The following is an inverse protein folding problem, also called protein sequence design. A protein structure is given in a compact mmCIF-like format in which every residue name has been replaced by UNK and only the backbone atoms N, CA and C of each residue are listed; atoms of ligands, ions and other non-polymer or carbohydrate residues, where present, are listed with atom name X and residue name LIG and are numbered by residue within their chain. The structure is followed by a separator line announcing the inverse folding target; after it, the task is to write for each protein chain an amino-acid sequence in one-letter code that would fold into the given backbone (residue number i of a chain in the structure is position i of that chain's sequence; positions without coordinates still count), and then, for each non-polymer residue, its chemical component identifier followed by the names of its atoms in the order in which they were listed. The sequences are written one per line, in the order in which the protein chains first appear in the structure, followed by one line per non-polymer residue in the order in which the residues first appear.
data_IF_423131417193
#
_entry.id   IF_423131417193
#
_cell.length_a   1.000
_cell.length_b   1.000
_cell.length_c   1.000
_cell.angle_alpha   90.00
_cell.angle_beta   90.00
_cell.angle_gamma   90.00
#
_symmetry.space_group_name_H-M   'P 1'
#
loop_
_entity.id
_entity.type
_entity.pdbx_description
1 polymer ?
#
# COMPACT_ATOMS: atom_id res chain seq x y z
N UNK A 1 -21.00 -18.82 7.43
CA UNK A 1 -20.42 -19.39 6.21
C UNK A 1 -21.64 -19.63 4.94
N UNK A 2 -22.11 -18.77 4.28
CA UNK A 2 -22.69 -18.68 2.92
C UNK A 2 -22.22 -18.18 1.92
N UNK A 3 -21.29 -16.85 2.18
CA UNK A 3 -20.80 -16.23 1.33
C UNK A 3 -19.34 -16.61 0.05
N UNK A 4 -18.57 -17.90 0.72
CA UNK A 4 -17.37 -18.24 -0.06
C UNK A 4 -18.36 -18.96 -1.17
N UNK A 5 -19.24 -19.38 -1.34
CA UNK A 5 -19.60 -20.04 -2.31
C UNK A 5 -20.22 -19.07 -3.78
N UNK A 6 -20.43 -17.89 -3.12
CA UNK A 6 -20.97 -16.84 -4.19
C UNK A 6 -19.56 -15.83 -4.60
N UNK A 7 -18.74 -15.96 -3.55
CA UNK A 7 -17.41 -15.30 -4.64
C UNK A 7 -16.75 -15.52 -5.14
N UNK A 8 -16.66 -17.41 -4.69
CA UNK A 8 -15.64 -18.31 -5.95
C UNK A 8 -16.52 -18.26 -6.95
N UNK A 9 -18.36 -18.31 -7.34
CA UNK A 9 -18.86 -18.22 -8.27
C UNK A 9 -18.18 -17.18 -9.05
N UNK A 10 -18.68 -15.58 -8.54
CA UNK A 10 -18.38 -14.45 -9.19
C UNK A 10 -17.22 -14.35 -9.80
N UNK A 11 -15.95 -14.74 -9.21
CA UNK A 11 -14.80 -14.56 -9.82
C UNK A 11 -14.45 -15.52 -10.93
N UNK A 12 -14.83 -17.21 -10.66
CA UNK A 12 -14.64 -18.17 -12.12
C UNK A 12 -15.28 -17.66 -12.89
N UNK A 13 -16.73 -16.66 -13.13
CA UNK A 13 -17.16 -16.27 -14.16
C UNK A 13 -16.61 -15.06 -14.66
N UNK A 14 -16.03 -13.84 -14.01
CA UNK A 14 -15.10 -13.29 -14.39
C UNK A 14 -13.91 -13.28 -15.42
N UNK A 15 -13.49 -14.60 -15.15
CA UNK A 15 -12.73 -15.53 -15.79
C UNK A 15 -12.96 -15.33 -17.30
N UNK A 16 -14.27 -15.38 -17.64
CA UNK A 16 -14.69 -15.35 -19.26
C UNK A 16 -14.36 -14.13 -19.53
N UNK A 17 -13.82 -14.04 -20.74
CA UNK A 17 -13.49 -12.61 -21.27
C UNK A 17 -14.67 -11.99 -21.45
N UNK A 18 -15.95 -12.44 -22.39
CA UNK A 18 -17.39 -11.74 -23.06
C UNK A 18 -18.04 -11.40 -21.52
N UNK A 19 -17.07 -11.17 -20.18
CA UNK A 19 -17.99 -10.46 -19.30
C UNK A 19 -17.85 -8.76 -19.24
N UNK A 20 -16.36 -8.77 -20.01
CA UNK A 20 -15.76 -7.20 -20.05
C UNK A 20 -16.38 -6.47 -21.07
N UNK A 21 -16.56 -5.04 -20.98
CA UNK A 21 -17.42 -3.96 -21.92
C UNK A 21 -15.98 -3.45 -23.38
N UNK A 22 -15.12 -4.23 -23.27
CA UNK A 22 -13.96 -4.19 -24.23
C UNK A 22 -13.15 -5.35 -24.53
N UNK A 23 -12.46 -4.96 -25.41
CA UNK A 23 -11.77 -6.60 -26.03
C UNK A 23 -10.80 -7.38 -24.74
N UNK A 24 -11.03 -8.23 -24.63
CA UNK A 24 -10.23 -9.51 -23.67
C UNK A 24 -10.08 -10.39 -24.05
N UNK A 25 -8.43 -11.24 -24.62
CA UNK A 25 -8.73 -12.42 -25.26
C UNK A 25 -8.86 -13.15 -24.35
N UNK A 26 -8.02 -12.76 -23.05
CA UNK A 26 -7.58 -13.43 -22.07
C UNK A 26 -7.81 -12.73 -20.65
N UNK A 27 -8.35 -13.44 -19.63
CA UNK A 27 -8.10 -12.90 -18.18
C UNK A 27 -7.56 -13.77 -17.41
N UNK A 28 -6.40 -13.01 -16.57
CA UNK A 28 -5.68 -13.89 -15.49
C UNK A 28 -6.20 -13.31 -14.09
N UNK A 29 -6.16 -14.26 -13.16
CA UNK A 29 -6.77 -13.99 -11.50
C UNK A 29 -5.26 -14.16 -10.91
N UNK A 30 -5.00 -12.65 -10.35
CA UNK A 30 -4.22 -12.75 -9.40
C UNK A 30 -4.37 -12.83 -7.78
N UNK A 31 -4.18 -13.51 -7.19
CA UNK A 31 -4.97 -13.06 -5.74
C UNK A 31 -3.86 -12.47 -5.02
N UNK A 32 -4.38 -12.09 -4.07
CA UNK A 32 -3.89 -11.07 -2.61
C UNK A 32 -4.46 -11.82 -1.50
N UNK A 33 -4.12 -11.50 -0.25
CA UNK A 33 -4.21 -11.65 1.03
C UNK A 33 -6.28 -11.35 1.25
N UNK A 34 -6.42 -9.99 0.41
CA UNK A 34 -7.17 -9.55 0.50
C UNK A 34 -8.05 -9.03 -0.66
N UNK A 35 -7.71 -9.25 -2.07
CA UNK A 35 -8.10 -8.61 -3.23
C UNK A 35 -8.04 -10.08 -4.34
N UNK A 36 -8.83 -9.71 -5.07
CA UNK A 36 -8.79 -10.43 -6.48
C UNK A 36 -8.44 -9.94 -7.67
N UNK A 37 -7.63 -9.61 -8.12
CA UNK A 37 -7.07 -9.05 -9.65
C UNK A 37 -7.42 -9.46 -10.80
N UNK A 38 -8.12 -8.88 -11.46
CA UNK A 38 -8.64 -9.79 -12.59
C UNK A 38 -8.06 -8.61 -13.95
N UNK A 39 -7.05 -9.25 -14.40
CA UNK A 39 -6.27 -8.69 -15.66
C UNK A 39 -7.07 -8.96 -17.24
N UNK A 40 -7.78 -8.32 -17.64
CA UNK A 40 -8.60 -8.86 -18.83
C UNK A 40 -7.90 -7.44 -20.12
N UNK A 41 -7.51 -7.93 -21.20
CA UNK A 41 -6.86 -7.08 -22.01
C UNK A 41 -6.18 -5.94 -21.04
N UNK A 42 -6.42 -4.15 -21.52
CA UNK A 42 -5.32 -3.35 -21.14
C UNK A 42 -5.98 -2.97 -19.49
N UNK A 43 -6.96 -3.68 -18.90
CA UNK A 43 -7.27 -3.19 -17.91
C UNK A 43 -7.10 -3.96 -16.86
N UNK A 44 -6.78 -3.89 -15.31
CA UNK A 44 -6.88 -4.48 -13.98
C UNK A 44 -8.18 -3.93 -13.58
N UNK A 45 -8.76 -5.39 -12.56
CA UNK A 45 -9.95 -4.98 -11.71
C UNK A 45 -9.79 -5.39 -10.30
N UNK A 46 -9.55 -4.81 -9.59
CA UNK A 46 -9.54 -5.29 -8.25
C UNK A 46 -10.60 -5.34 -7.36
N UNK A 47 -11.16 -6.02 -7.00
CA UNK A 47 -12.33 -6.64 -6.19
C UNK A 47 -12.05 -7.14 -4.55
N UNK A 48 -12.18 -6.67 -3.63
CA UNK A 48 -12.22 -6.98 -2.32
C UNK A 48 -12.71 -8.39 -1.83
N UNK A 49 -12.02 -9.23 -0.82
CA UNK A 49 -12.66 -10.15 -0.65
C UNK A 49 -13.41 -10.02 0.30
N UNK A 50 -14.29 -10.55 0.76
CA UNK A 50 -15.00 -10.44 2.03
C UNK A 50 -14.84 -10.87 3.12
N UNK A 51 -14.11 -10.63 4.04
CA UNK A 51 -12.98 -11.18 4.77
C UNK A 51 -13.08 -9.98 5.66
N UNK A 52 -12.87 -10.63 7.34
CA UNK A 52 -12.68 -9.46 8.56
C UNK A 52 -11.64 -10.20 9.18
N UNK A 53 -10.58 -9.06 9.17
CA UNK A 53 -9.43 -9.45 10.02
C UNK A 53 -9.31 -8.27 11.63
N UNK A 54 -10.05 -8.12 12.15
CA UNK A 54 -10.46 -6.94 12.71
C UNK A 54 -9.72 -5.90 12.77
N UNK A 55 -8.53 -5.49 11.86
CA UNK A 55 -7.94 -4.25 11.77
C UNK A 55 -8.59 -3.76 10.24
N UNK A 56 -9.40 -4.89 9.34
CA UNK A 56 -9.94 -4.50 8.38
C UNK A 56 -11.01 -5.46 8.25
N UNK A 57 -12.45 -4.70 7.52
CA UNK A 57 -13.50 -5.37 7.86
C UNK A 57 -14.10 -4.64 6.27
N UNK A 58 -14.13 -6.00 5.06
CA UNK A 58 -14.79 -5.99 3.73
C UNK A 58 -16.16 -6.87 3.54
N UNK A 59 -16.54 -7.20 5.10
CA UNK A 59 -17.96 -8.59 5.08
C UNK A 59 -18.92 -8.02 4.32
N UNK A 60 -19.58 -6.42 4.15
CA UNK A 60 -20.67 -6.16 4.08
C UNK A 60 -20.46 -5.15 2.56
N UNK A 61 -20.99 -5.33 1.55
CA UNK A 61 -20.76 -4.50 0.04
C UNK A 61 -20.74 -3.12 0.23
N UNK A 62 -21.17 -2.14 1.29
CA UNK A 62 -21.42 -0.88 1.38
C UNK A 62 -19.64 -0.48 1.78
N UNK A 63 -19.29 -1.70 2.43
CA UNK A 63 -17.70 -1.30 2.91
C UNK A 63 -16.91 -1.63 1.80
N UNK A 64 -16.90 -2.51 1.21
CA UNK A 64 -16.07 -2.60 -0.25
C UNK A 64 -16.63 -1.84 -0.82
N UNK A 65 -17.46 -1.18 -1.18
CA UNK A 65 -17.75 0.00 -1.87
C UNK A 65 -17.41 1.34 -1.56
N UNK A 66 -17.18 1.32 -0.28
CA UNK A 66 -16.30 2.68 0.38
C UNK A 66 -15.04 2.21 0.21
N UNK A 67 -14.58 0.92 0.36
CA UNK A 67 -13.09 1.50 0.47
C UNK A 67 -12.19 1.49 -1.30
N UNK A 68 -13.31 0.64 -2.44
CA UNK A 68 -12.72 0.88 -3.14
C UNK A 68 -12.96 2.37 -3.34
N UNK A 69 -13.37 3.42 -3.32
CA UNK A 69 -13.21 4.74 -3.13
C UNK A 69 -12.45 5.14 -2.99
N UNK A 70 -12.04 4.85 -1.28
CA UNK A 70 -11.16 5.29 -0.83
C UNK A 70 -9.67 5.02 -1.44
N UNK A 71 -9.76 3.76 -2.09
CA UNK A 71 -8.27 3.09 -2.77
C UNK A 71 -8.12 4.02 -3.91
N UNK A 72 -9.41 4.30 -4.84
CA UNK A 72 -9.18 5.46 -5.72
C UNK A 72 -8.79 6.95 -5.41
N UNK A 73 -9.34 7.42 -4.54
CA UNK A 73 -9.24 8.59 -3.76
C UNK A 73 -7.28 8.83 -3.33
N UNK A 74 -6.96 7.51 -3.22
CA UNK A 74 -5.53 7.60 -2.42
C UNK A 74 -4.62 7.49 -3.30
N UNK A 75 -4.97 6.78 -3.94
CA UNK A 75 -3.80 6.13 -5.11
C UNK A 75 -3.73 7.34 -6.17
N UNK A 76 -5.02 7.92 -6.60
CA UNK A 76 -4.84 8.80 -7.82
C UNK A 76 -3.72 10.01 -7.27
N UNK A 77 -3.31 10.17 -5.96
CA UNK A 77 -2.59 11.06 -6.30
C UNK A 77 -1.03 11.40 -6.07
N UNK A 78 -0.80 9.83 -6.33
CA UNK A 78 0.54 9.56 -7.25
C UNK A 78 0.57 8.83 -8.27
N UNK A 79 -0.69 7.90 -8.81
CA UNK A 79 -0.88 7.63 -9.73
C UNK A 79 -2.30 7.29 -11.05
N UNK A 80 -2.40 8.69 -10.89
CA UNK A 80 -4.38 9.50 -11.70
C UNK A 80 -4.20 8.69 -13.33
N UNK A 81 -3.26 8.08 -13.76
CA UNK A 81 -3.20 7.95 -15.13
C UNK A 81 -3.51 6.30 -15.25
N UNK A 82 -3.10 5.59 -13.94
CA UNK A 82 -3.12 4.15 -13.15
C UNK A 82 -4.77 3.84 -13.05
N UNK A 83 -5.40 4.91 -12.08
CA UNK A 83 -6.35 4.43 -11.26
C UNK A 83 -7.85 4.97 -12.02
N UNK A 84 -8.48 4.64 -12.52
CA UNK A 84 -9.61 4.77 -13.59
C UNK A 84 -11.00 5.18 -13.25
N UNK A 85 -11.08 3.99 -12.14
CA UNK A 85 -13.21 4.36 -11.75
C UNK A 85 -13.22 3.50 -10.66
N UNK A 86 -14.31 3.85 -10.02
CA UNK A 86 -14.82 2.51 -9.68
C UNK A 86 -16.11 2.07 -9.88
N UNK A 87 -15.98 0.55 -10.28
CA UNK A 87 -17.15 0.05 -10.91
C UNK A 87 -17.91 -0.98 -10.21
N UNK A 88 -19.40 -0.92 -10.12
CA UNK A 88 -20.27 -1.42 -10.12
C UNK A 88 -20.46 -2.57 -10.73
N UNK A 89 -20.89 -3.91 -10.27
CA UNK A 89 -21.53 -5.10 -11.04
C UNK A 89 -22.92 -5.76 -10.49
N UNK A 90 -23.61 -5.29 -11.73
CA UNK A 90 -25.27 -6.45 -11.66
C UNK A 90 -25.40 -6.97 -11.80
N UNK A 91 -26.62 -7.78 -12.19
CA UNK A 91 -26.88 -8.90 -12.98
C UNK A 91 -27.10 -10.10 -11.80
N UNK A 92 -26.06 -11.32 -12.08
CA UNK A 92 -26.13 -12.76 -10.94
C UNK A 92 -24.42 -12.48 -11.01
N UNK A 93 -23.76 -13.71 -10.11
CA UNK A 93 -22.29 -13.54 -9.61
C UNK A 93 -22.51 -15.10 -10.97
N UNK A 94 -23.05 -15.34 -11.19
CA UNK A 94 -22.86 -16.37 -12.62
C UNK A 94 -22.74 -15.49 -14.10
N UNK A 95 -23.54 -14.53 -14.36
CA UNK A 95 -23.77 -13.48 -15.13
C UNK A 95 -23.46 -12.02 -14.71
N UNK A 96 -21.98 -11.62 -14.25
CA UNK A 96 -21.93 -10.20 -13.91
C UNK A 96 -22.21 -8.92 -15.37
N UNK A 97 -22.46 -8.15 -15.02
CA UNK A 97 -22.33 -7.17 -15.95
C UNK A 97 -22.22 -5.81 -15.13
N UNK A 98 -20.69 -5.82 -16.14
CA UNK A 98 -20.14 -3.86 -15.38
C UNK A 98 -21.10 -3.36 -15.70
N UNK A 99 -21.56 -2.19 -14.93
CA UNK A 99 -22.64 -0.69 -14.55
C UNK A 99 -23.79 -1.20 -14.50
N UNK A 100 -24.01 -2.86 -14.12
CA UNK A 100 -25.56 -2.54 -14.46
C UNK A 100 -26.09 -2.45 -12.55
N UNK A 101 -27.26 -2.13 -12.36
CA UNK A 101 -27.64 -2.17 -11.15
C UNK A 101 -28.53 -2.82 -10.84
N UNK A 102 -29.48 -3.04 -9.66
CA UNK A 102 -28.70 -2.86 -8.91
C UNK A 102 -27.37 -3.54 -8.32
N UNK A 103 -26.29 -2.95 -8.15
CA UNK A 103 -24.90 -3.44 -8.21
C UNK A 103 -24.71 -4.65 -6.88
N UNK A 104 -24.40 -5.94 -6.77
CA UNK A 104 -24.05 -6.73 -6.27
C UNK A 104 -22.63 -6.71 -5.30
N UNK A 105 -21.84 -6.03 -6.26
CA UNK A 105 -20.39 -5.99 -5.84
C UNK A 105 -19.74 -5.00 -6.71
N UNK A 106 -18.35 -4.63 -6.57
CA UNK A 106 -17.50 -3.55 -6.66
C UNK A 106 -16.17 -3.67 -7.23
N UNK A 107 -15.66 -2.83 -7.70
CA UNK A 107 -14.55 -3.04 -8.51
C UNK A 107 -13.65 -2.03 -8.51
N UNK A 108 -12.60 -1.56 -8.30
CA UNK A 108 -11.51 -0.29 -8.77
C UNK A 108 -11.11 -0.93 -10.17
N UNK A 109 -11.17 -0.16 -11.01
CA UNK A 109 -10.32 -0.28 -12.40
C UNK A 109 -9.63 0.39 -12.31
N UNK A 110 -8.66 -0.11 -12.68
CA UNK A 110 -6.93 0.36 -13.47
C UNK A 110 -6.69 -0.02 -14.56
N UNK A 111 -6.25 1.03 -14.95
CA UNK A 111 -5.11 0.47 -16.37
C UNK A 111 -3.84 -0.74 -15.58
N UNK A 112 -3.62 -1.80 -16.71
CA UNK A 112 -2.65 -2.58 -16.55
C UNK A 112 -1.16 -1.91 -17.03
N UNK A 113 -0.37 -3.15 -16.38
CA UNK A 113 1.16 -2.63 -16.52
C UNK A 113 1.60 -3.77 -16.44
N UNK A 114 2.84 -3.83 -17.00
CA UNK A 114 3.43 -5.46 -17.32
C UNK A 114 4.33 -5.85 -16.05
N UNK A 115 3.86 -6.71 -15.80
CA UNK A 115 4.68 -7.12 -14.33
C UNK A 115 6.31 -7.14 -14.39
N UNK A 116 6.58 -7.22 -15.20
CA UNK A 116 8.72 -6.35 -15.51
C UNK A 116 8.33 -5.01 -15.21
N UNK A 117 7.27 -4.36 -14.81
CA UNK A 117 7.43 -3.06 -15.08
C UNK A 117 7.59 -3.03 -13.47
N UNK A 118 7.15 -3.54 -12.50
CA UNK A 118 7.16 -3.44 -11.01
C UNK A 118 8.93 -3.24 -10.25
N UNK A 119 9.01 -2.39 -9.72
CA UNK A 119 10.74 -1.87 -9.27
C UNK A 119 11.52 -2.51 -8.74
N UNK A 120 10.47 -3.64 -8.11
CA UNK A 120 11.62 -5.02 -7.66
C UNK A 120 12.06 -5.81 -8.61
N UNK A 121 11.25 -6.32 -9.48
CA UNK A 121 11.54 -7.23 -10.76
C UNK A 121 12.82 -6.24 -11.88
N UNK A 122 12.44 -4.75 -12.27
CA UNK A 122 13.32 -4.04 -12.96
C UNK A 122 14.63 -3.81 -11.44
N UNK A 123 15.01 -3.94 -10.21
CA UNK A 123 16.14 -4.56 -9.85
C UNK A 123 16.15 -5.77 -10.24
N UNK A 124 15.81 -6.76 -9.82
CA UNK A 124 16.68 -7.97 -10.28
C UNK A 124 17.30 -8.50 -11.30
N UNK A 125 16.44 -7.76 -12.28
CA UNK A 125 17.15 -7.62 -14.18
C UNK A 125 18.09 -6.17 -14.07
N UNK A 126 18.50 -5.94 -13.22
CA UNK A 126 19.59 -4.61 -12.77
C UNK A 126 19.63 -3.59 -13.60
N UNK A 127 17.59 -3.45 -13.64
CA UNK A 127 17.39 -1.71 -14.61
C UNK A 127 17.27 -1.08 -13.83
N UNK A 128 17.55 -1.04 -12.69
CA UNK A 128 17.09 0.04 -11.49
C UNK A 128 18.15 0.90 -11.61
N UNK A 129 18.35 2.42 -11.64
CA UNK A 129 18.78 2.83 -11.65
C UNK A 129 19.24 4.24 -10.67
N UNK A 130 20.32 5.12 -10.39
CA UNK A 130 20.25 6.30 -9.54
C UNK A 130 19.49 7.16 -9.79
N UNK A 131 18.60 7.60 -11.26
CA UNK A 131 18.09 8.84 -11.75
C UNK A 131 16.67 7.94 -11.56
N UNK A 132 16.39 6.71 -11.41
CA UNK A 132 14.71 6.51 -11.48
C UNK A 132 14.38 7.06 -10.15
N UNK A 133 15.44 6.58 -8.86
CA UNK A 133 15.66 7.08 -7.63
C UNK A 133 15.37 8.75 -7.08
N UNK A 134 16.04 9.36 -8.02
CA UNK A 134 16.19 10.32 -8.06
C UNK A 134 14.88 10.85 -8.17
N UNK A 135 14.35 10.87 -9.26
CA UNK A 135 12.66 10.99 -9.53
C UNK A 135 11.72 10.34 -9.18
N UNK A 136 11.80 9.56 -8.39
CA UNK A 136 11.08 9.11 -7.85
C UNK A 136 11.21 9.91 -5.91
N UNK A 137 12.25 10.08 -5.17
CA UNK A 137 12.63 11.21 -4.06
C UNK A 137 12.10 12.50 -4.85
N UNK A 138 12.28 13.28 -6.12
CA UNK A 138 11.57 14.36 -5.69
C UNK A 138 9.95 14.35 -5.81
N UNK A 139 9.52 13.53 -6.64
CA UNK A 139 7.97 13.27 -6.42
C UNK A 139 7.31 12.96 -5.37
N UNK A 140 8.37 12.14 -4.50
CA UNK A 140 7.58 12.09 -3.15
C UNK A 140 7.75 13.28 -1.79
N UNK A 141 8.81 13.82 -2.25
CA UNK A 141 9.13 15.20 -1.38
C UNK A 141 8.11 16.47 -1.61
N UNK A 142 7.53 16.69 -3.32
CA UNK A 142 6.77 17.46 -3.58
C UNK A 142 5.23 17.26 -3.28
N UNK A 143 5.32 15.49 -3.25
CA UNK A 143 3.61 15.25 -2.67
C UNK A 143 4.17 14.99 -1.31
N UNK A 144 4.73 14.87 -0.77
CA UNK A 144 4.84 15.15 0.92
C UNK A 144 4.43 16.51 1.53
N UNK A 145 5.33 17.43 0.79
CA UNK A 145 5.01 18.56 1.38
C UNK A 145 3.84 19.54 0.99
N UNK A 146 3.09 18.38 -0.35
CA UNK A 146 1.86 19.17 -0.68
C UNK A 146 0.84 18.44 0.06
N UNK A 147 0.85 17.70 0.39
CA UNK A 147 -0.25 16.88 1.93
C UNK A 147 -0.36 18.24 3.10
N UNK A 148 -1.33 17.85 3.40
CA UNK A 148 -1.78 18.84 5.11
C UNK A 148 -1.04 17.54 5.95
N UNK A 149 -0.44 18.12 7.11
CA UNK A 149 -0.62 17.83 7.96
C UNK A 149 -1.71 17.08 8.54
N UNK A 150 -1.64 16.61 9.85
CA UNK A 150 -2.56 16.01 10.72
C UNK A 150 -2.98 16.71 11.78
N UNK A 151 -4.17 16.91 11.85
CA UNK A 151 -4.67 17.47 13.17
C UNK A 151 -4.11 17.13 14.39
N UNK A 152 -4.02 18.46 15.27
CA UNK A 152 -3.33 17.48 16.30
C UNK A 152 -4.01 16.44 17.65
N UNK A 153 -5.29 16.90 17.49
CA UNK A 153 -5.75 16.31 17.66
C UNK A 153 -6.58 14.95 17.39
N UNK A 154 -5.92 14.62 15.62
CA UNK A 154 -6.31 13.66 15.00
C UNK A 154 -6.10 12.18 15.37
N UNK A 155 -5.26 12.08 16.40
CA UNK A 155 -4.88 10.39 17.40
C UNK A 155 -3.78 9.71 16.28
N UNK A 156 -3.40 10.17 15.40
CA UNK A 156 -2.57 9.97 14.47
C UNK A 156 -1.14 10.17 14.59
N UNK A 157 0.67 9.81 14.54
CA UNK A 157 1.74 9.92 14.64
C UNK A 157 2.25 10.68 15.65
N UNK A 158 1.25 10.57 17.31
CA UNK A 158 1.75 10.40 18.30
C UNK A 158 3.12 9.77 18.44
N UNK A 159 3.85 9.57 19.37
CA UNK A 159 5.03 8.68 19.89
C UNK A 159 4.14 7.26 20.05
N UNK A 160 3.23 7.07 20.97
CA UNK A 160 2.32 6.04 21.30
C UNK A 160 2.21 5.12 20.40
N UNK A 161 0.77 6.01 19.33
CA UNK A 161 0.73 5.49 17.80
C UNK A 161 1.72 5.08 17.22
N UNK A 162 2.92 5.50 17.31
CA UNK A 162 4.01 5.48 16.32
C UNK A 162 4.32 3.91 16.85
N UNK A 163 4.74 3.22 18.10
CA UNK A 163 5.23 2.26 18.40
C UNK A 163 4.17 1.23 18.69
N UNK A 164 2.82 1.45 18.60
CA UNK A 164 1.89 0.51 19.04
C UNK A 164 1.71 -1.03 17.41
N UNK A 165 1.48 -0.73 16.10
CA UNK A 165 1.80 -1.52 15.60
C UNK A 165 3.01 -2.22 15.57
N UNK A 166 3.87 -1.78 16.16
CA UNK A 166 5.34 -3.13 16.15
C UNK A 166 5.24 -3.87 17.19
N UNK A 167 3.81 -3.04 18.26
CA UNK A 167 4.32 -3.51 19.58
C UNK A 167 3.32 -4.97 19.22
N UNK A 168 2.29 -4.14 18.76
CA UNK A 168 1.11 -5.62 18.27
C UNK A 168 1.49 -6.48 17.47
N UNK A 169 2.19 -6.31 16.83
CA UNK A 169 3.31 -7.59 16.21
C UNK A 169 4.26 -8.54 17.00
N UNK A 170 4.32 -8.10 18.22
CA UNK A 170 5.35 -8.78 19.16
C UNK A 170 4.10 -9.51 20.05
N UNK A 171 2.83 -9.19 20.48
CA UNK A 171 1.96 -9.53 20.77
C UNK A 171 1.15 -10.94 20.03
N UNK A 172 1.66 -10.62 18.86
CA UNK A 172 0.88 -11.69 18.01
C UNK A 172 1.48 -13.04 17.40
N UNK A 173 2.77 -12.53 17.38
CA UNK A 173 3.89 -13.47 16.77
C UNK A 173 3.84 -14.36 18.22
N UNK A 174 4.10 -13.63 19.34
CA UNK A 174 3.91 -14.62 20.88
C UNK A 174 2.53 -15.73 21.22
N UNK A 175 1.88 -14.98 19.92
CA UNK A 175 0.44 -16.48 20.01
C UNK A 175 0.79 -17.50 19.44
N UNK A 176 1.64 -17.70 17.91
CA UNK A 176 1.87 -18.15 16.41
C UNK A 176 3.10 -19.21 16.59
N UNK A 177 4.14 -18.74 17.23
CA UNK A 177 5.64 -19.02 17.43
C UNK A 177 5.58 -20.15 18.77
N UNK A 178 6.03 -21.02 17.79
CA UNK A 178 6.97 -22.24 19.28
C UNK A 178 7.62 -21.43 20.53
N UNK A 179 7.64 -22.35 21.05
CA UNK A 179 9.03 -21.79 22.61
C UNK A 179 10.55 -21.96 21.82
N UNK A 180 10.96 -22.27 20.97
CA UNK A 180 12.21 -22.00 20.39
C UNK A 180 12.50 -20.15 20.40
N UNK A 181 11.29 -19.85 19.71
CA UNK A 181 12.09 -18.47 19.15
C UNK A 181 11.24 -17.16 20.59
N UNK A 182 11.03 -17.74 21.52
CA UNK A 182 11.23 -16.96 23.00
C UNK A 182 12.03 -15.94 22.77
N UNK A 183 13.32 -16.63 23.11
CA UNK A 183 14.62 -15.47 23.23
C UNK A 183 14.84 -14.33 22.14
N UNK A 184 14.65 -14.73 20.77
CA UNK A 184 14.86 -14.07 19.60
C UNK A 184 13.67 -13.12 19.70
N UNK A 185 12.21 -13.19 20.02
CA UNK A 185 11.34 -12.47 20.21
C UNK A 185 11.33 -11.41 21.24
N UNK A 186 12.01 -11.92 22.45
CA UNK A 186 12.77 -10.88 23.88
C UNK A 186 13.06 -9.95 23.65
N UNK A 187 14.74 -10.66 22.59
CA UNK A 187 15.79 -9.59 22.24
C UNK A 187 15.17 -8.53 21.24
N UNK A 188 14.36 -8.67 20.39
CA UNK A 188 14.23 -8.06 19.38
C UNK A 188 12.82 -6.80 19.91
N UNK A 189 11.65 -7.82 20.80
CA UNK A 189 10.76 -6.97 21.50
C UNK A 189 11.73 -5.56 22.38
N UNK A 190 12.89 -5.80 23.48
CA UNK A 190 13.20 -5.14 23.91
C UNK A 190 14.43 -4.37 23.40
N UNK A 191 14.94 -4.31 21.60
CA UNK A 191 16.00 -3.38 21.03
C UNK A 191 14.53 -2.85 20.30
N UNK A 192 13.19 -2.92 20.34
CA UNK A 192 12.18 -2.22 19.12
C UNK A 192 12.15 -0.90 20.52
N UNK A 193 11.85 -1.31 21.95
CA UNK A 193 11.31 -0.61 23.01
C UNK A 193 12.63 0.53 23.12
N UNK A 194 14.13 0.45 23.26
CA UNK A 194 15.03 1.08 23.62
C UNK A 194 15.02 1.91 22.21
N UNK A 195 14.54 1.50 21.43
CA UNK A 195 14.86 2.54 19.51
C UNK A 195 13.64 3.64 19.65
N UNK A 196 12.45 2.88 19.96
CA UNK A 196 11.17 3.91 20.67
C UNK A 196 11.38 4.53 21.70
N UNK A 197 12.36 4.07 22.64
CA UNK A 197 12.26 5.42 24.15
C UNK A 197 13.45 6.56 23.39
N UNK A 198 14.25 6.02 22.57
CA UNK A 198 15.36 7.40 22.13
C UNK A 198 14.58 8.14 21.14
N UNK A 199 14.02 7.54 20.08
CA UNK A 199 12.95 8.50 19.43
C UNK A 199 12.27 9.22 19.69
N UNK A 200 10.85 8.82 20.70
CA UNK A 200 10.25 9.04 21.08
C UNK A 200 9.50 10.62 21.35
N UNK A 201 10.77 11.58 21.92
CA UNK A 201 10.60 12.72 22.08
C UNK A 201 10.63 13.63 20.46
N UNK A 202 11.90 13.02 19.57
CA UNK A 202 11.35 12.91 18.12
C UNK A 202 10.42 12.59 17.32
N UNK A 203 9.72 11.95 18.03
CA UNK A 203 8.43 11.36 17.04
C UNK A 203 7.25 13.01 17.66
N UNK A 204 7.40 13.05 18.57
CA UNK A 204 6.77 13.97 19.22
C UNK A 204 6.79 15.45 18.47
N UNK A 205 8.11 16.10 18.44
CA UNK A 205 8.71 17.44 17.99
C UNK A 205 8.18 16.76 16.55
N UNK A 206 8.18 15.76 15.74
CA UNK A 206 7.96 16.01 14.34
C UNK A 206 6.21 15.92 14.03
N UNK A 207 5.71 15.49 14.93
CA UNK A 207 4.23 15.48 14.70
C UNK A 207 3.95 16.95 14.77
N UNK A 208 4.48 17.65 15.91
CA UNK A 208 3.98 19.28 15.70
C UNK A 208 4.93 20.30 15.06
N UNK A 209 5.47 19.73 14.19
CA UNK A 209 6.48 20.19 13.09
C UNK A 209 5.73 20.09 11.71
N UNK A 210 4.55 19.42 11.69
CA UNK A 210 3.49 18.86 10.66
C UNK A 210 3.91 17.75 9.83
N UNK A 211 4.67 16.70 10.15
CA UNK A 211 5.53 16.11 9.72
C UNK A 211 4.49 15.15 9.30
N UNK A 212 3.49 14.79 10.06
CA UNK A 212 2.37 13.83 10.04
C UNK A 212 1.72 14.01 8.70
N UNK A 213 1.75 12.99 8.18
CA UNK A 213 0.30 13.90 6.83
C UNK A 213 -0.39 12.03 6.14
N UNK A 214 -0.78 11.92 5.25
CA UNK A 214 -1.72 11.16 5.06
C UNK A 214 -0.85 10.07 3.94
N UNK A 215 0.13 9.60 4.23
CA UNK A 215 1.01 8.92 3.54
C UNK A 215 0.84 8.20 2.57
N UNK A 216 1.94 7.43 1.72
CA UNK A 216 1.48 6.44 0.90
C UNK A 216 1.05 5.04 2.47
N UNK A 217 2.08 5.14 3.22
CA UNK A 217 1.86 3.65 4.10
C UNK A 217 2.43 2.43 3.94
N UNK A 218 2.43 2.03 2.22
CA UNK A 218 3.11 0.52 2.16
C UNK A 218 4.59 1.05 1.17
N UNK A 219 5.41 2.00 0.82
CA UNK A 219 6.21 2.40 -0.30
C UNK A 219 6.94 1.48 0.09
N UNK A 220 7.13 0.39 -1.02
CA UNK A 220 8.06 -0.73 -0.73
C UNK A 220 7.97 -1.01 -2.54
N UNK A 221 9.44 -1.52 -3.12
CA UNK A 221 9.82 -1.92 -4.09
C UNK A 221 8.55 -2.37 -5.45
N UNK A 222 8.03 -3.28 -4.40
CA UNK A 222 7.11 -4.03 -5.28
C UNK A 222 5.30 -3.23 -5.32
N UNK A 223 5.56 -1.77 -4.73
CA UNK A 223 4.36 -1.41 -4.97
C UNK A 223 4.58 0.22 -5.46
N UNK A 224 5.94 0.07 -6.15
CA UNK A 224 6.13 0.99 -7.46
C UNK A 224 6.58 0.62 -8.70
N UNK A 225 5.59 0.88 -9.70
CA UNK A 225 5.86 0.53 -11.11
C UNK A 225 6.51 1.30 -12.44
N UNK A 226 7.32 1.26 -12.78
CA UNK A 226 7.95 1.98 -13.49
C UNK A 226 7.24 2.27 -15.15
N UNK A 227 6.06 3.48 -15.02
CA UNK A 227 5.30 4.00 -16.09
C UNK A 227 5.95 4.64 -16.86
N UNK A 228 6.08 4.71 -18.67
CA UNK A 228 6.82 5.34 -19.03
C UNK A 228 8.44 5.92 -18.65
N UNK A 229 8.54 5.11 -17.66
CA UNK A 229 10.17 5.51 -17.79
C UNK A 229 10.22 6.15 -16.03
N UNK A 230 9.09 6.27 -15.70
CA UNK A 230 8.83 6.80 -14.32
C UNK A 230 8.05 6.14 -12.99
N UNK A 231 9.21 6.22 -12.25
CA UNK A 231 8.76 5.39 -11.10
C UNK A 231 7.32 6.08 -10.21
N UNK A 232 6.22 4.84 -10.23
CA UNK A 232 5.48 5.43 -9.83
C UNK A 232 4.75 4.92 -9.07
N UNK A 233 4.03 5.19 -7.82
CA UNK A 233 3.99 4.74 -6.05
C UNK A 233 2.12 4.33 -6.51
N UNK A 234 2.08 2.99 -6.22
CA UNK A 234 0.65 2.86 -6.43
C UNK A 234 0.27 1.90 -5.16
N UNK A 235 -0.91 1.23 -4.86
CA UNK A 235 -1.35 0.29 -4.21
C UNK A 235 -1.25 0.49 -2.49
N UNK A 236 -1.17 2.01 -2.18
CA UNK A 236 -1.17 2.53 -0.64
C UNK A 236 -2.44 2.38 0.00
N UNK A 237 -2.05 1.98 1.33
CA UNK A 237 -2.93 1.41 2.14
C UNK A 237 -4.22 2.21 2.58
N UNK A 238 -5.26 1.51 1.89
CA UNK A 238 -6.93 2.70 2.22
C UNK A 238 -7.54 2.07 3.10
N UNK A 239 -7.18 1.21 3.61
CA UNK A 239 -8.18 0.12 4.89
C UNK A 239 -8.17 0.48 6.25
N UNK A 240 -6.69 1.07 6.57
CA UNK A 240 -6.48 1.53 7.86
C UNK A 240 -5.92 3.26 8.09
N UNK A 241 -6.28 3.83 8.28
CA UNK A 241 -6.01 5.28 8.47
C UNK A 241 -4.55 5.58 9.39
N UNK A 242 -4.67 4.75 10.31
CA UNK A 242 -3.43 4.76 11.69
C UNK A 242 -2.00 4.21 10.63
N UNK A 243 -2.13 3.80 9.67
CA UNK A 243 -0.90 3.42 8.83
C UNK A 243 -0.54 3.88 7.63
N UNK A 244 -1.72 5.10 7.35
CA UNK A 244 -1.34 5.91 6.64
C UNK A 244 -0.87 7.25 7.22
N UNK A 245 -1.38 7.85 8.04
CA UNK A 245 -1.31 8.89 8.43
C UNK A 245 -0.15 8.98 9.84
N UNK A 246 1.17 9.16 8.73
CA UNK A 246 2.22 8.43 9.39
C UNK A 246 3.37 9.46 9.10
N UNK A 247 4.10 9.54 9.77
CA UNK A 247 5.20 10.52 9.19
C UNK A 247 5.90 10.27 7.97
N UNK A 248 6.28 11.28 7.16
CA UNK A 248 7.15 11.60 6.02
C UNK A 248 8.12 10.75 6.37
N UNK A 249 8.77 10.68 6.66
CA UNK A 249 9.89 9.70 7.31
C UNK A 249 9.63 7.84 7.53
N UNK A 250 8.52 7.38 8.25
CA UNK A 250 8.23 6.56 8.04
C UNK A 250 7.84 6.09 6.76
N UNK A 251 7.45 6.68 5.96
CA UNK A 251 6.70 6.28 4.40
C UNK A 251 7.75 6.11 3.71
N UNK A 252 8.89 6.76 3.64
CA UNK A 252 10.14 6.19 3.04
C UNK A 252 11.11 5.45 3.53
N UNK A 253 10.78 4.93 4.57
CA UNK A 253 11.53 4.49 5.52
C UNK A 253 11.28 2.95 5.19
N UNK A 254 10.35 2.34 4.62
CA UNK A 254 10.20 1.26 3.96
C UNK A 254 10.62 1.13 2.99
N UNK A 255 10.97 1.99 2.00
CA UNK A 255 12.12 1.47 0.59
C UNK A 255 13.19 1.87 0.95
N UNK A 256 14.14 2.40 2.07
CA UNK A 256 14.96 1.99 2.33
C UNK A 256 15.25 1.01 2.88
N UNK A 257 14.65 0.48 3.68
CA UNK A 257 14.93 -0.85 4.32
C UNK A 257 15.05 -2.38 3.48
N UNK A 258 13.39 -2.09 2.09
CA UNK A 258 13.53 -3.37 1.19
C UNK A 258 14.89 -2.80 0.16
N UNK A 259 15.09 -1.55 0.02
CA UNK A 259 16.97 -1.68 -0.82
C UNK A 259 17.54 -2.05 -0.24
N UNK A 260 17.72 -2.17 0.91
CA UNK A 260 19.06 -2.55 1.89
C UNK A 260 18.80 -4.13 2.15
N UNK A 261 17.61 -4.73 2.27
CA UNK A 261 17.52 -6.22 2.30
C UNK A 261 17.55 -6.92 1.30
N UNK A 262 17.52 -6.19 -0.08
CA UNK A 262 17.78 -6.92 -1.41
C UNK A 262 19.26 -6.37 -1.90
N UNK A 263 19.96 -5.81 -0.72
CA UNK A 263 21.63 -5.99 -1.33
C UNK A 263 21.72 -4.87 -2.14
N UNK A 264 20.78 -3.73 -1.84
CA UNK A 264 21.54 -2.77 -2.66
C UNK A 264 21.42 -1.06 -1.94
N UNK A 265 22.29 -1.28 -0.69
CA UNK A 265 22.66 -0.07 -0.17
C UNK A 265 22.93 1.19 -1.19
N UNK A 266 23.65 0.81 -1.73
CA UNK A 266 24.63 2.17 -3.01
C UNK A 266 22.96 3.02 -3.22
N UNK A 267 21.66 2.42 -3.73
CA UNK A 267 20.57 2.68 -4.03
C UNK A 267 19.87 3.43 -3.02
N UNK A 268 19.76 2.73 -1.90
CA UNK A 268 18.71 3.46 -0.57
C UNK A 268 19.73 4.56 -0.05
N UNK A 269 20.79 4.91 -0.35
CA UNK A 269 21.45 6.30 0.03
C UNK A 269 21.50 7.28 -1.28
N UNK A 270 21.44 6.69 -2.41
CA UNK A 270 21.39 7.71 -3.44
C UNK A 270 19.85 8.35 -3.47
N UNK A 271 18.65 7.19 -2.76
CA UNK A 271 17.70 7.79 -2.76
C UNK A 271 17.21 8.75 -1.07
N UNK A 272 17.86 8.54 0.04
CA UNK A 272 17.71 9.19 0.59
C UNK A 272 18.15 10.49 0.88
N UNK A 273 19.40 10.58 0.50
CA UNK A 273 20.35 11.79 0.01
C UNK A 273 19.34 12.43 -1.13
N UNK A 274 18.90 12.15 -2.20
CA UNK A 274 17.89 13.17 -2.94
C UNK A 274 16.79 13.68 -2.31
N UNK A 275 15.97 12.58 -1.62
CA UNK A 275 15.06 12.92 -1.24
C UNK A 275 15.36 14.07 0.45
N UNK A 276 16.10 14.37 1.13
CA UNK A 276 16.59 15.01 2.08
C UNK A 276 17.02 16.19 1.25
N UNK A 277 17.88 16.09 -0.03
CA UNK A 277 18.08 17.60 -0.85
C UNK A 277 16.68 17.69 -1.30
N UNK A 278 15.94 17.25 -1.77
CA UNK A 278 14.47 17.89 -2.64
C UNK A 278 13.58 18.59 -0.93
N UNK A 279 13.66 17.39 0.10
CA UNK A 279 12.51 17.57 1.45
C UNK A 279 13.22 19.49 1.91
N UNK A 280 14.48 18.73 1.98
CA UNK A 280 14.91 19.66 3.10
C UNK A 280 14.86 19.01 4.81
N UNK A 281 14.26 18.14 4.85
CA UNK A 281 14.01 17.66 5.96
C UNK A 281 15.45 17.09 6.79
N UNK A 282 16.26 17.59 6.80
CA UNK A 282 17.59 16.82 7.48
C UNK A 282 17.77 16.53 9.01
N UNK A 283 16.51 16.77 9.58
CA UNK A 283 16.42 16.54 10.84
C UNK A 283 15.40 15.28 11.36
N UNK A 284 14.56 14.72 9.82
CA UNK A 284 14.19 13.52 10.13
C UNK A 284 15.00 12.23 10.32
N UNK A 285 16.52 12.57 9.83
CA UNK A 285 17.11 11.27 10.04
C UNK A 285 17.03 10.89 11.33
N UNK A 286 17.17 11.53 12.36
CA UNK A 286 16.92 10.79 13.72
C UNK A 286 15.75 9.86 13.99
N UNK A 287 14.76 9.74 13.09
CA UNK A 287 14.00 8.55 12.98
C UNK A 287 14.12 7.69 12.03
N UNK A 288 15.16 7.72 11.75
CA UNK A 288 15.38 6.57 10.31
C UNK A 288 16.65 5.36 10.61
#
# INVERSE_FOLDING_TARGET
MVNGDLDSTLIESLKNPACYPHEAETVRLLETHISWVLLAGDFAYKIKKPVDFGFLNFSELAERQRFCREELRLNRRLAPSLYLDVVGMGGSPQQPVFGAEPAFEYAVKMRRFAEADLLDHVLERGALTRLHLQNLADTLAGFHAGLPPAEADAGYGDAEAVALPARQNFQQLALLLDRTHDAGLADLQAASEREYAACRSLFQQRLLAGKVRECHGDLHLGNIVLLEGQPTPFDGIEFNPALRWIDVMNDIAFLLMDLQQRGRPDLAFAFLDAYLQASGDYAGLGVL
#
